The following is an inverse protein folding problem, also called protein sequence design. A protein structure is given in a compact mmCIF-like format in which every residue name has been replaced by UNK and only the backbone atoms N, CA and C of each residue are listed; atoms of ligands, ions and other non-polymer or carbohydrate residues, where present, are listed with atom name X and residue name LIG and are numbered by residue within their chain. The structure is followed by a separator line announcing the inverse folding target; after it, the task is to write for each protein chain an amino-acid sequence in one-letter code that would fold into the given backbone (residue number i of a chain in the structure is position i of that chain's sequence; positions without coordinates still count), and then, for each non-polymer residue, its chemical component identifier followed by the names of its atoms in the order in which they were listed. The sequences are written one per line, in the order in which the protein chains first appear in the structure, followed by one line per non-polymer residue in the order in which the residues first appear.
data_IF_374641194010
#
_entry.id   IF_374641194010
#
_cell.length_a   1.000
_cell.length_b   1.000
_cell.length_c   1.000
_cell.angle_alpha   90.00
_cell.angle_beta   90.00
_cell.angle_gamma   90.00
#
_symmetry.space_group_name_H-M   'P 1'
#
loop_
_entity.id
_entity.type
_entity.pdbx_description
1 polymer ?
2 polymer ?
3 non-polymer ?
4 water ?
#
# COMPACT_ATOMS: atom_id res chain seq x y z
N UNK A 9 -25.38 22.33 21.88
CA UNK A 9 -24.04 22.67 22.33
C UNK A 9 -23.03 22.47 21.20
N UNK A 10 -22.95 21.26 20.67
CA UNK A 10 -22.04 20.95 19.58
C UNK A 10 -22.71 21.14 18.22
N UNK A 11 -24.02 20.92 18.17
CA UNK A 11 -24.79 21.00 16.93
C UNK A 11 -24.73 22.39 16.31
N UNK A 12 -24.52 23.41 17.14
CA UNK A 12 -24.38 24.78 16.65
C UNK A 12 -23.00 25.01 16.04
N UNK A 13 -22.00 24.34 16.59
CA UNK A 13 -20.65 24.45 16.07
C UNK A 13 -20.53 23.71 14.74
N UNK A 14 -21.11 22.51 14.67
CA UNK A 14 -21.09 21.69 13.46
C UNK A 14 -21.63 22.45 12.25
N UNK A 15 -22.73 23.18 12.46
CA UNK A 15 -23.34 24.00 11.42
C UNK A 15 -22.33 25.01 10.88
N UNK A 16 -21.51 25.55 11.78
CA UNK A 16 -20.45 26.47 11.38
C UNK A 16 -19.36 25.73 10.62
N UNK A 17 -18.98 24.56 11.13
CA UNK A 17 -17.93 23.76 10.51
C UNK A 17 -18.31 23.36 9.08
N UNK A 18 -19.57 22.99 8.88
CA UNK A 18 -20.03 22.56 7.57
C UNK A 18 -20.01 23.71 6.56
N UNK A 19 -20.63 24.82 6.91
CA UNK A 19 -20.74 25.95 5.98
C UNK A 19 -19.39 26.62 5.74
N UNK A 20 -18.47 26.45 6.68
CA UNK A 20 -17.13 27.00 6.53
C UNK A 20 -16.28 26.10 5.65
N UNK A 21 -16.38 24.79 5.87
CA UNK A 21 -15.58 23.81 5.15
C UNK A 21 -16.04 23.69 3.70
N UNK A 22 -17.29 24.08 3.43
CA UNK A 22 -17.83 24.04 2.07
C UNK A 22 -17.36 25.25 1.28
N UNK A 23 -16.70 26.19 1.96
CA UNK A 23 -16.11 27.34 1.29
C UNK A 23 -14.76 26.97 0.70
N UNK A 24 -14.78 26.21 -0.41
CA UNK A 24 -13.56 25.74 -1.03
C UNK A 24 -12.78 26.89 -1.67
N UNK A 25 -11.47 26.88 -1.46
CA UNK A 25 -10.55 27.88 -2.03
C UNK A 25 -10.85 29.33 -1.58
N UNK A 26 -11.31 29.49 -0.36
CA UNK A 26 -11.58 30.81 0.22
C UNK A 26 -11.55 30.74 1.74
N UNK A 27 -11.24 31.86 2.38
CA UNK A 27 -11.25 31.96 3.84
C UNK A 27 -10.40 30.89 4.53
N UNK A 28 -9.09 30.96 4.31
CA UNK A 28 -8.17 29.94 4.77
C UNK A 28 -8.10 29.84 6.29
N UNK A 29 -8.00 30.99 6.94
CA UNK A 29 -7.83 31.04 8.39
C UNK A 29 -9.08 30.52 9.12
N UNK A 30 -10.25 30.87 8.60
CA UNK A 30 -11.51 30.45 9.19
C UNK A 30 -11.70 28.93 9.10
N UNK A 31 -11.19 28.34 8.03
CA UNK A 31 -11.31 26.90 7.84
C UNK A 31 -10.26 26.14 8.64
N UNK A 32 -9.10 26.75 8.84
CA UNK A 32 -8.10 26.15 9.70
C UNK A 32 -8.65 26.00 11.11
N UNK A 33 -9.21 27.08 11.64
CA UNK A 33 -9.76 27.09 12.98
C UNK A 33 -10.89 26.06 13.13
N UNK A 34 -11.77 26.01 12.14
CA UNK A 34 -12.86 25.04 12.16
C UNK A 34 -12.33 23.61 12.14
N UNK A 35 -11.26 23.38 11.40
CA UNK A 35 -10.62 22.07 11.34
C UNK A 35 -9.94 21.72 12.66
N UNK A 36 -9.31 22.71 13.28
CA UNK A 36 -8.65 22.50 14.57
C UNK A 36 -9.66 22.20 15.67
N UNK A 37 -10.80 22.89 15.66
CA UNK A 37 -11.85 22.65 16.64
C UNK A 37 -12.43 21.25 16.51
N UNK A 38 -12.66 20.83 15.27
CA UNK A 38 -13.16 19.48 15.00
C UNK A 38 -12.16 18.42 15.47
N UNK A 39 -10.89 18.62 15.12
CA UNK A 39 -9.83 17.69 15.49
C UNK A 39 -9.64 17.63 17.01
N UNK A 40 -9.80 18.77 17.67
CA UNK A 40 -9.66 18.85 19.13
C UNK A 40 -10.80 18.10 19.83
N UNK A 41 -12.01 18.22 19.28
CA UNK A 41 -13.17 17.56 19.86
C UNK A 41 -13.18 16.06 19.55
N UNK A 42 -12.35 15.65 18.60
CA UNK A 42 -12.22 14.24 18.26
C UNK A 42 -11.23 13.56 19.20
N UNK A 43 -10.07 14.19 19.39
CA UNK A 43 -9.05 13.68 20.29
C UNK A 43 -9.54 13.65 21.73
N UNK A 44 -10.26 14.69 22.14
CA UNK A 44 -10.83 14.76 23.48
C UNK A 44 -12.02 13.80 23.63
N UNK A 45 -12.49 13.29 22.50
CA UNK A 45 -13.68 12.45 22.45
C UNK A 45 -14.87 13.15 23.10
N UNK A 46 -14.99 14.45 22.84
CA UNK A 46 -16.08 15.25 23.36
C UNK A 46 -17.20 15.37 22.32
N UNK A 47 -16.89 14.98 21.10
CA UNK A 47 -17.84 15.05 19.99
C UNK A 47 -18.92 13.98 20.15
N UNK A 48 -20.07 14.38 20.71
CA UNK A 48 -21.14 13.43 21.01
C UNK A 48 -22.12 13.28 19.87
N UNK A 49 -21.84 13.95 18.75
CA UNK A 49 -22.74 13.92 17.61
C UNK A 49 -22.08 13.32 16.36
N UNK A 50 -21.28 12.28 16.56
CA UNK A 50 -20.73 11.54 15.43
C UNK A 50 -21.82 10.69 14.79
N UNK A 51 -22.72 10.18 15.62
CA UNK A 51 -23.83 9.34 15.14
C UNK A 51 -24.75 10.12 14.20
N UNK A 52 -24.70 11.43 14.26
CA UNK A 52 -25.59 12.27 13.47
C UNK A 52 -24.92 12.89 12.25
N UNK A 53 -23.64 13.22 12.35
CA UNK A 53 -23.02 14.07 11.34
C UNK A 53 -21.76 13.50 10.69
N UNK A 54 -21.40 12.26 11.02
CA UNK A 54 -20.15 11.69 10.52
C UNK A 54 -20.04 11.69 8.99
N UNK A 55 -21.08 11.21 8.32
CA UNK A 55 -21.05 11.05 6.87
C UNK A 55 -20.78 12.37 6.15
N UNK A 56 -21.53 13.41 6.50
CA UNK A 56 -21.35 14.72 5.87
C UNK A 56 -19.98 15.30 6.18
N UNK A 57 -19.57 15.18 7.43
CA UNK A 57 -18.27 15.68 7.86
C UNK A 57 -17.13 15.01 7.10
N UNK A 58 -17.21 13.68 6.95
CA UNK A 58 -16.18 12.93 6.24
C UNK A 58 -16.07 13.36 4.77
N UNK A 59 -17.20 13.44 4.09
CA UNK A 59 -17.20 13.76 2.66
C UNK A 59 -16.69 15.18 2.40
N UNK A 60 -17.05 16.12 3.26
CA UNK A 60 -16.55 17.48 3.15
C UNK A 60 -15.05 17.54 3.45
N UNK A 61 -14.59 16.63 4.29
CA UNK A 61 -13.18 16.56 4.66
C UNK A 61 -12.35 15.96 3.53
N UNK A 62 -12.91 14.95 2.86
CA UNK A 62 -12.21 14.31 1.75
C UNK A 62 -12.11 15.24 0.54
N UNK A 63 -13.13 16.07 0.35
CA UNK A 63 -13.11 17.09 -0.70
C UNK A 63 -12.08 18.18 -0.39
N UNK A 64 -11.84 18.38 0.91
CA UNK A 64 -10.89 19.38 1.37
C UNK A 64 -9.45 18.94 1.09
N UNK A 65 -9.25 17.64 0.87
CA UNK A 65 -7.93 17.11 0.53
C UNK A 65 -7.43 17.64 -0.81
N UNK A 66 -8.33 18.19 -1.62
CA UNK A 66 -7.98 18.69 -2.93
C UNK A 66 -7.98 20.21 -3.01
N UNK A 67 -7.82 20.85 -1.86
CA UNK A 67 -7.78 22.30 -1.78
C UNK A 67 -6.51 22.85 -2.42
N UNK A 68 -6.56 24.09 -2.89
CA UNK A 68 -5.38 24.75 -3.46
C UNK A 68 -4.28 24.93 -2.43
N UNK A 69 -4.66 25.35 -1.22
CA UNK A 69 -3.70 25.61 -0.16
C UNK A 69 -3.15 24.33 0.43
N UNK A 70 -1.82 24.15 0.37
CA UNK A 70 -1.16 22.96 0.93
C UNK A 70 -1.33 22.86 2.44
N UNK A 71 -1.31 23.99 3.14
CA UNK A 71 -1.50 23.99 4.59
C UNK A 71 -2.89 23.48 4.97
N UNK A 72 -3.87 23.70 4.10
CA UNK A 72 -5.21 23.18 4.30
C UNK A 72 -5.26 21.67 4.05
N UNK A 73 -4.58 21.22 3.00
CA UNK A 73 -4.53 19.81 2.65
C UNK A 73 -3.85 19.00 3.75
N UNK A 74 -2.75 19.53 4.26
CA UNK A 74 -2.00 18.86 5.32
C UNK A 74 -2.81 18.77 6.61
N UNK A 75 -3.53 19.85 6.93
CA UNK A 75 -4.33 19.90 8.15
C UNK A 75 -5.53 18.96 8.07
N UNK A 76 -6.15 18.90 6.89
CA UNK A 76 -7.29 18.02 6.69
C UNK A 76 -6.90 16.55 6.84
N UNK A 77 -5.67 16.24 6.46
CA UNK A 77 -5.14 14.88 6.61
C UNK A 77 -4.92 14.56 8.09
N UNK A 78 -4.49 15.55 8.85
CA UNK A 78 -4.28 15.38 10.29
C UNK A 78 -5.61 15.15 11.00
N UNK A 79 -6.64 15.86 10.56
CA UNK A 79 -7.98 15.69 11.11
C UNK A 79 -8.51 14.32 10.76
N UNK A 80 -8.31 13.91 9.51
CA UNK A 80 -8.74 12.59 9.05
C UNK A 80 -8.09 11.49 9.87
N UNK A 81 -6.82 11.70 10.21
CA UNK A 81 -6.05 10.75 10.99
C UNK A 81 -6.66 10.53 12.38
N UNK A 82 -7.07 11.62 13.02
CA UNK A 82 -7.63 11.53 14.35
C UNK A 82 -9.04 10.93 14.33
N UNK A 83 -9.80 11.24 13.29
CA UNK A 83 -11.13 10.67 13.14
C UNK A 83 -11.02 9.16 12.93
N UNK A 84 -10.01 8.74 12.17
CA UNK A 84 -9.74 7.32 11.97
C UNK A 84 -9.38 6.62 13.28
N UNK A 85 -8.66 7.33 14.15
CA UNK A 85 -8.19 6.75 15.40
C UNK A 85 -9.33 6.54 16.40
N UNK A 86 -10.26 7.49 16.45
CA UNK A 86 -11.30 7.48 17.48
C UNK A 86 -12.65 6.96 16.99
N UNK A 87 -12.88 7.03 15.68
CA UNK A 87 -14.13 6.53 15.11
C UNK A 87 -13.89 5.61 13.90
N UNK A 88 -13.14 4.51 14.10
CA UNK A 88 -12.77 3.67 12.97
C UNK A 88 -13.93 2.84 12.42
N UNK A 89 -14.91 2.54 13.28
CA UNK A 89 -16.03 1.69 12.90
C UNK A 89 -16.92 2.33 11.85
N UNK A 90 -16.87 3.65 11.75
CA UNK A 90 -17.76 4.39 10.86
C UNK A 90 -17.23 4.48 9.43
N UNK A 91 -16.04 3.94 9.19
CA UNK A 91 -15.45 3.98 7.87
C UNK A 91 -15.72 2.70 7.08
N UNK A 92 -16.61 1.87 7.60
CA UNK A 92 -16.93 0.58 7.00
C UNK A 92 -17.44 0.72 5.57
N UNK A 93 -18.27 1.73 5.33
CA UNK A 93 -18.87 1.93 4.01
C UNK A 93 -18.11 2.94 3.15
N UNK A 94 -17.10 3.58 3.74
CA UNK A 94 -16.31 4.57 3.02
C UNK A 94 -14.83 4.17 3.01
N UNK A 95 -14.57 2.89 3.19
CA UNK A 95 -13.21 2.37 3.28
C UNK A 95 -12.44 2.56 1.97
N UNK A 96 -13.04 2.15 0.86
CA UNK A 96 -12.39 2.25 -0.45
C UNK A 96 -12.07 3.69 -0.82
N UNK A 97 -13.04 4.58 -0.58
CA UNK A 97 -12.88 5.99 -0.92
C UNK A 97 -11.78 6.65 -0.10
N UNK A 98 -11.73 6.33 1.19
CA UNK A 98 -10.75 6.92 2.08
C UNK A 98 -9.33 6.45 1.75
N UNK A 99 -9.21 5.17 1.43
CA UNK A 99 -7.92 4.59 1.06
C UNK A 99 -7.35 5.28 -0.18
N UNK A 100 -8.16 5.39 -1.23
CA UNK A 100 -7.70 5.99 -2.49
C UNK A 100 -7.37 7.47 -2.34
N UNK A 101 -8.12 8.17 -1.49
CA UNK A 101 -7.86 9.59 -1.25
C UNK A 101 -6.56 9.80 -0.47
N UNK A 102 -6.31 8.92 0.48
CA UNK A 102 -5.12 9.02 1.31
C UNK A 102 -3.87 8.69 0.51
N UNK A 103 -3.97 7.66 -0.34
CA UNK A 103 -2.85 7.24 -1.18
C UNK A 103 -2.52 8.28 -2.23
N UNK A 104 -3.55 8.95 -2.75
CA UNK A 104 -3.38 9.93 -3.81
C UNK A 104 -2.58 11.14 -3.32
N UNK A 105 -2.70 11.45 -2.04
CA UNK A 105 -2.04 12.61 -1.46
C UNK A 105 -0.53 12.41 -1.36
N UNK A 106 -0.07 11.18 -1.53
CA UNK A 106 1.35 10.88 -1.41
C UNK A 106 2.17 11.45 -2.56
N UNK A 107 1.51 11.81 -3.66
CA UNK A 107 2.22 12.36 -4.80
C UNK A 107 2.10 13.88 -4.84
N UNK A 108 1.72 14.47 -3.71
CA UNK A 108 1.65 15.93 -3.60
C UNK A 108 3.05 16.53 -3.66
N UNK A 109 3.20 17.66 -4.38
CA UNK A 109 4.49 18.32 -4.52
C UNK A 109 5.05 18.83 -3.19
N UNK A 110 4.16 19.17 -2.27
CA UNK A 110 4.57 19.73 -0.98
C UNK A 110 4.80 18.63 0.05
N UNK A 111 5.93 18.72 0.74
CA UNK A 111 6.39 17.66 1.64
C UNK A 111 5.53 17.53 2.90
N UNK A 112 4.94 18.64 3.34
CA UNK A 112 4.10 18.61 4.53
C UNK A 112 2.80 17.85 4.28
N UNK A 113 2.31 17.90 3.05
CA UNK A 113 1.10 17.17 2.68
C UNK A 113 1.40 15.67 2.61
N UNK A 114 2.52 15.34 1.98
CA UNK A 114 2.95 13.94 1.86
C UNK A 114 3.15 13.32 3.24
N UNK A 115 3.79 14.07 4.13
CA UNK A 115 4.07 13.58 5.47
C UNK A 115 2.78 13.30 6.25
N UNK A 116 1.81 14.20 6.13
CA UNK A 116 0.52 14.01 6.79
C UNK A 116 -0.22 12.81 6.24
N UNK A 117 -0.11 12.62 4.93
CA UNK A 117 -0.74 11.49 4.26
C UNK A 117 -0.14 10.17 4.72
N UNK A 118 1.17 10.16 4.96
CA UNK A 118 1.86 8.98 5.46
C UNK A 118 1.40 8.64 6.87
N UNK A 119 1.23 9.67 7.70
CA UNK A 119 0.74 9.49 9.07
C UNK A 119 -0.69 8.97 9.07
N UNK A 120 -1.50 9.49 8.15
CA UNK A 120 -2.90 9.08 8.03
C UNK A 120 -3.01 7.66 7.47
N UNK A 121 -2.03 7.29 6.64
CA UNK A 121 -2.03 5.96 6.02
C UNK A 121 -1.68 4.87 7.04
N UNK A 122 -0.75 5.18 7.93
CA UNK A 122 -0.31 4.21 8.94
C UNK A 122 -1.44 3.90 9.93
N UNK A 123 -2.27 4.90 10.22
CA UNK A 123 -3.40 4.71 11.11
C UNK A 123 -4.54 3.99 10.37
N UNK A 124 -4.72 4.34 9.10
CA UNK A 124 -5.77 3.78 8.27
C UNK A 124 -5.63 2.27 8.11
N UNK A 125 -4.40 1.80 8.03
CA UNK A 125 -4.11 0.38 7.79
C UNK A 125 -4.54 -0.51 8.95
N UNK A 126 -4.73 0.09 10.12
CA UNK A 126 -5.09 -0.67 11.32
C UNK A 126 -6.50 -0.32 11.78
N UNK A 127 -7.15 0.58 11.06
CA UNK A 127 -8.50 1.01 11.40
C UNK A 127 -9.52 0.47 10.41
N UNK A 128 -9.03 -0.24 9.40
CA UNK A 128 -9.87 -0.77 8.34
C UNK A 128 -9.90 -2.29 8.40
N UNK A 129 -10.95 -2.89 7.86
CA UNK A 129 -11.05 -4.34 7.75
C UNK A 129 -9.89 -4.89 6.92
N UNK A 130 -9.14 -5.84 7.50
CA UNK A 130 -7.94 -6.42 6.88
C UNK A 130 -8.19 -6.96 5.47
N UNK A 131 -9.21 -7.79 5.32
CA UNK A 131 -9.51 -8.42 4.03
C UNK A 131 -9.93 -7.40 2.98
N UNK A 132 -10.75 -6.44 3.38
CA UNK A 132 -11.24 -5.40 2.48
C UNK A 132 -10.11 -4.52 1.96
N UNK A 133 -9.15 -4.22 2.84
CA UNK A 133 -8.07 -3.30 2.50
C UNK A 133 -7.11 -3.92 1.49
N UNK A 134 -6.87 -5.22 1.62
CA UNK A 134 -5.95 -5.91 0.71
C UNK A 134 -6.51 -5.95 -0.70
N UNK A 135 -7.81 -6.22 -0.82
CA UNK A 135 -8.44 -6.36 -2.13
C UNK A 135 -8.50 -5.04 -2.91
N UNK A 136 -8.36 -3.91 -2.22
CA UNK A 136 -8.38 -2.63 -2.89
C UNK A 136 -6.96 -2.15 -3.19
N UNK A 137 -5.98 -2.69 -2.45
CA UNK A 137 -4.58 -2.30 -2.63
C UNK A 137 -3.91 -3.08 -3.75
N UNK A 138 -4.36 -4.32 -3.96
CA UNK A 138 -3.75 -5.20 -4.94
C UNK A 138 -3.74 -4.61 -6.36
N UNK A 139 -4.88 -4.04 -6.83
CA UNK A 139 -4.73 -3.50 -8.19
C UNK A 139 -3.91 -2.21 -8.22
N UNK A 140 -3.86 -1.51 -7.10
CA UNK A 140 -3.10 -0.26 -7.00
C UNK A 140 -1.61 -0.54 -7.03
N UNK A 141 -1.18 -1.55 -6.27
CA UNK A 141 0.21 -1.93 -6.20
C UNK A 141 0.77 -2.30 -7.58
N UNK A 142 -0.06 -2.91 -8.41
CA UNK A 142 0.38 -3.41 -9.70
C UNK A 142 0.34 -2.37 -10.82
N UNK A 143 -0.55 -1.38 -10.70
CA UNK A 143 -0.79 -0.47 -11.82
C UNK A 143 -0.45 0.99 -11.55
N UNK A 144 -0.56 1.43 -10.30
CA UNK A 144 -0.37 2.83 -9.97
C UNK A 144 1.06 3.30 -10.17
N UNK A 145 1.24 4.61 -10.24
CA UNK A 145 2.55 5.21 -10.47
C UNK A 145 3.25 5.53 -9.15
N UNK A 146 4.57 5.68 -9.23
CA UNK A 146 5.37 6.08 -8.09
C UNK A 146 5.00 7.50 -7.66
N UNK A 147 4.92 7.74 -6.33
CA UNK A 147 5.12 6.80 -5.24
C UNK A 147 3.82 6.29 -4.62
N UNK A 148 2.73 6.32 -5.36
CA UNK A 148 1.45 5.84 -4.85
C UNK A 148 1.49 4.32 -4.67
N UNK A 149 2.12 3.64 -5.62
CA UNK A 149 2.30 2.20 -5.51
C UNK A 149 3.16 1.83 -4.31
N UNK A 150 4.17 2.66 -4.04
CA UNK A 150 5.04 2.48 -2.88
C UNK A 150 4.25 2.58 -1.58
N UNK A 151 3.39 3.59 -1.50
CA UNK A 151 2.57 3.80 -0.31
C UNK A 151 1.58 2.65 -0.12
N UNK A 152 1.09 2.10 -1.22
CA UNK A 152 0.13 1.00 -1.16
C UNK A 152 0.78 -0.27 -0.63
N UNK A 153 2.03 -0.51 -1.02
CA UNK A 153 2.79 -1.67 -0.55
C UNK A 153 3.06 -1.59 0.95
N UNK A 154 3.46 -0.42 1.41
CA UNK A 154 3.73 -0.21 2.83
C UNK A 154 2.46 -0.41 3.66
N UNK A 155 1.34 0.02 3.11
CA UNK A 155 0.05 -0.12 3.80
C UNK A 155 -0.35 -1.59 3.86
N UNK A 156 -0.06 -2.33 2.81
CA UNK A 156 -0.39 -3.76 2.75
C UNK A 156 0.40 -4.54 3.79
N UNK A 157 1.65 -4.12 4.02
CA UNK A 157 2.50 -4.76 5.00
C UNK A 157 1.90 -4.65 6.40
N UNK A 158 1.43 -3.45 6.74
CA UNK A 158 0.83 -3.19 8.05
C UNK A 158 -0.44 -4.01 8.27
N UNK A 159 -1.14 -4.32 7.19
CA UNK A 159 -2.37 -5.10 7.26
C UNK A 159 -2.07 -6.58 7.47
N UNK A 160 -1.07 -7.09 6.73
CA UNK A 160 -0.68 -8.49 6.83
C UNK A 160 -0.17 -8.83 8.23
N UNK A 161 0.39 -7.83 8.91
CA UNK A 161 0.84 -8.00 10.28
C UNK A 161 -0.31 -8.24 11.25
N UNK A 162 -1.54 -8.03 10.79
CA UNK A 162 -2.72 -8.12 11.66
C UNK A 162 -3.75 -9.13 11.16
N UNK A 163 -3.29 -10.17 10.46
CA UNK A 163 -4.19 -11.21 9.97
C UNK A 163 -3.73 -12.60 10.41
N UNK A 164 -4.66 -13.55 10.37
CA UNK A 164 -4.35 -14.94 10.69
C UNK A 164 -3.76 -15.67 9.49
N UNK A 165 -3.36 -16.92 9.70
CA UNK A 165 -2.81 -17.73 8.62
C UNK A 165 -3.85 -18.04 7.56
N UNK A 166 -5.03 -18.47 8.01
CA UNK A 166 -6.10 -18.87 7.10
C UNK A 166 -6.61 -17.69 6.29
N UNK A 167 -6.70 -16.53 6.93
CA UNK A 167 -7.16 -15.31 6.26
C UNK A 167 -6.19 -14.89 5.16
N UNK A 168 -4.89 -14.98 5.46
CA UNK A 168 -3.86 -14.56 4.51
C UNK A 168 -3.77 -15.50 3.31
N UNK A 169 -3.84 -16.81 3.58
CA UNK A 169 -3.75 -17.81 2.51
C UNK A 169 -4.85 -17.67 1.46
N UNK A 170 -6.02 -17.22 1.89
CA UNK A 170 -7.14 -17.01 0.97
C UNK A 170 -6.97 -15.73 0.16
N UNK A 171 -6.01 -14.90 0.56
CA UNK A 171 -5.77 -13.65 -0.12
C UNK A 171 -4.43 -13.63 -0.86
N UNK A 172 -3.63 -14.70 -0.68
CA UNK A 172 -2.33 -14.80 -1.32
C UNK A 172 -2.34 -14.71 -2.85
N UNK A 173 -3.32 -15.32 -3.54
CA UNK A 173 -3.30 -15.19 -5.00
C UNK A 173 -3.47 -13.75 -5.50
N UNK A 174 -3.97 -12.86 -4.65
CA UNK A 174 -4.13 -11.47 -5.03
C UNK A 174 -2.90 -10.65 -4.66
N UNK A 175 -2.25 -11.05 -3.56
CA UNK A 175 -1.11 -10.30 -3.02
C UNK A 175 0.19 -10.58 -3.75
N UNK A 176 0.53 -11.86 -3.88
CA UNK A 176 1.83 -12.29 -4.41
C UNK A 176 2.22 -11.73 -5.79
N UNK A 177 1.31 -11.72 -6.77
CA UNK A 177 1.72 -11.21 -8.09
C UNK A 177 2.29 -9.78 -8.07
N UNK A 178 1.71 -8.93 -7.23
CA UNK A 178 2.16 -7.55 -7.11
C UNK A 178 3.52 -7.42 -6.45
N UNK A 179 3.79 -8.27 -5.47
CA UNK A 179 5.05 -8.24 -4.76
C UNK A 179 6.19 -8.81 -5.61
N UNK A 180 5.91 -9.87 -6.34
CA UNK A 180 6.88 -10.45 -7.25
C UNK A 180 7.27 -9.44 -8.32
N UNK A 181 6.26 -8.82 -8.92
CA UNK A 181 6.48 -7.78 -9.93
C UNK A 181 7.20 -6.58 -9.33
N UNK A 182 6.82 -6.22 -8.11
CA UNK A 182 7.42 -5.07 -7.44
C UNK A 182 8.87 -5.26 -7.08
N UNK A 183 9.29 -6.51 -6.95
CA UNK A 183 10.68 -6.84 -6.65
C UNK A 183 11.56 -6.53 -7.86
N UNK A 184 10.94 -6.41 -9.02
CA UNK A 184 11.67 -6.08 -10.25
C UNK A 184 11.40 -4.64 -10.69
N UNK A 185 10.90 -3.82 -9.78
CA UNK A 185 10.53 -2.44 -10.11
C UNK A 185 11.76 -1.55 -10.29
N UNK A 186 11.58 -0.44 -10.99
CA UNK A 186 12.66 0.51 -11.24
C UNK A 186 13.17 1.14 -9.96
N UNK A 187 12.24 1.59 -9.12
CA UNK A 187 12.58 2.25 -7.86
C UNK A 187 13.06 1.24 -6.82
N UNK A 188 14.21 1.53 -6.21
CA UNK A 188 14.77 0.67 -5.18
C UNK A 188 13.91 0.69 -3.92
N UNK A 189 13.20 1.79 -3.72
CA UNK A 189 12.31 1.92 -2.56
C UNK A 189 11.14 0.95 -2.68
N UNK A 190 10.63 0.78 -3.90
CA UNK A 190 9.54 -0.17 -4.14
C UNK A 190 10.01 -1.60 -3.96
N UNK A 191 11.21 -1.89 -4.47
CA UNK A 191 11.79 -3.23 -4.34
C UNK A 191 12.01 -3.57 -2.86
N UNK A 192 12.51 -2.60 -2.11
CA UNK A 192 12.77 -2.79 -0.69
C UNK A 192 11.46 -2.97 0.08
N UNK A 193 10.43 -2.22 -0.32
CA UNK A 193 9.12 -2.32 0.32
C UNK A 193 8.49 -3.68 0.07
N UNK A 194 8.77 -4.27 -1.09
CA UNK A 194 8.24 -5.57 -1.43
C UNK A 194 8.92 -6.68 -0.62
N UNK A 195 10.24 -6.53 -0.42
CA UNK A 195 10.98 -7.48 0.41
C UNK A 195 10.43 -7.49 1.83
N UNK A 196 10.23 -6.30 2.40
CA UNK A 196 9.70 -6.16 3.75
C UNK A 196 8.27 -6.70 3.86
N UNK A 197 7.50 -6.58 2.78
CA UNK A 197 6.14 -7.10 2.77
C UNK A 197 6.18 -8.63 2.76
N UNK A 198 7.09 -9.19 1.96
CA UNK A 198 7.26 -10.64 1.89
C UNK A 198 7.71 -11.20 3.22
N UNK A 199 8.57 -10.46 3.93
CA UNK A 199 9.00 -10.84 5.26
C UNK A 199 7.80 -10.91 6.21
N UNK A 200 6.88 -9.95 6.07
CA UNK A 200 5.68 -9.93 6.88
C UNK A 200 4.78 -11.12 6.53
N UNK A 201 4.78 -11.50 5.26
CA UNK A 201 4.03 -12.67 4.81
C UNK A 201 4.62 -13.94 5.38
N UNK A 202 5.94 -14.05 5.35
CA UNK A 202 6.64 -15.22 5.89
C UNK A 202 6.43 -15.34 7.40
N UNK A 203 6.26 -14.20 8.07
CA UNK A 203 6.03 -14.19 9.51
C UNK A 203 4.71 -14.85 9.88
N UNK A 204 3.83 -15.00 8.89
CA UNK A 204 2.50 -15.55 9.12
C UNK A 204 2.38 -17.01 8.67
N UNK A 205 2.75 -17.29 7.43
CA UNK A 205 2.57 -18.62 6.85
C UNK A 205 3.83 -19.48 6.89
N UNK A 206 4.97 -18.86 7.15
CA UNK A 206 6.24 -19.59 7.26
C UNK A 206 6.79 -20.05 5.93
N UNK A 207 7.21 -21.31 5.87
CA UNK A 207 7.82 -21.87 4.67
C UNK A 207 6.79 -22.27 3.63
N UNK A 208 5.53 -21.86 3.82
CA UNK A 208 4.50 -22.07 2.82
C UNK A 208 4.59 -21.00 1.75
N UNK A 209 5.51 -20.07 1.94
CA UNK A 209 5.72 -18.97 0.99
C UNK A 209 6.64 -19.39 -0.15
N UNK A 210 7.45 -20.41 0.11
CA UNK A 210 8.46 -20.87 -0.84
C UNK A 210 7.94 -21.18 -2.27
N UNK A 211 6.85 -21.97 -2.39
CA UNK A 211 6.43 -22.29 -3.76
C UNK A 211 5.88 -21.08 -4.53
N UNK A 212 5.49 -20.03 -3.82
CA UNK A 212 4.99 -18.82 -4.44
C UNK A 212 6.14 -17.98 -4.99
N UNK A 213 7.36 -18.34 -4.62
CA UNK A 213 8.55 -17.57 -4.98
C UNK A 213 9.43 -18.34 -5.96
N UNK A 214 8.85 -19.28 -6.69
CA UNK A 214 9.60 -20.12 -7.61
C UNK A 214 10.18 -19.32 -8.77
N UNK A 215 9.61 -18.15 -9.01
CA UNK A 215 10.03 -17.30 -10.12
C UNK A 215 11.27 -16.49 -9.81
N UNK A 216 11.50 -16.20 -8.52
CA UNK A 216 12.62 -15.37 -8.10
C UNK A 216 13.97 -16.03 -8.37
N UNK A 217 14.96 -15.20 -8.73
CA UNK A 217 16.32 -15.69 -8.94
C UNK A 217 16.98 -16.03 -7.61
N UNK A 218 18.13 -16.69 -7.68
CA UNK A 218 18.86 -17.10 -6.49
C UNK A 218 19.26 -15.95 -5.58
N UNK A 219 19.85 -14.91 -6.16
CA UNK A 219 20.35 -13.78 -5.39
C UNK A 219 19.20 -12.97 -4.78
N UNK A 220 18.07 -12.92 -5.49
CA UNK A 220 16.89 -12.23 -5.00
C UNK A 220 16.28 -12.97 -3.82
N UNK A 221 16.42 -14.29 -3.84
CA UNK A 221 15.94 -15.12 -2.73
C UNK A 221 16.86 -14.97 -1.52
N UNK A 222 18.15 -14.82 -1.77
CA UNK A 222 19.14 -14.68 -0.71
C UNK A 222 18.98 -13.35 0.02
N UNK A 223 18.60 -12.30 -0.72
CA UNK A 223 18.39 -10.99 -0.13
C UNK A 223 17.15 -10.99 0.75
N UNK A 224 16.12 -11.70 0.29
CA UNK A 224 14.89 -11.84 1.06
C UNK A 224 15.14 -12.61 2.34
N UNK A 225 15.83 -13.75 2.22
CA UNK A 225 16.12 -14.58 3.38
C UNK A 225 17.07 -13.88 4.36
N UNK A 226 17.80 -12.89 3.88
CA UNK A 226 18.70 -12.11 4.72
C UNK A 226 17.89 -11.24 5.70
N UNK A 227 16.78 -10.70 5.20
CA UNK A 227 15.93 -9.85 6.02
C UNK A 227 14.95 -10.67 6.87
N UNK A 228 14.68 -11.90 6.44
CA UNK A 228 13.79 -12.79 7.20
C UNK A 228 14.47 -13.28 8.47
N UNK A 229 15.71 -13.75 8.33
CA UNK A 229 16.47 -14.22 9.48
C UNK A 229 16.88 -13.06 10.38
N UNK A 230 16.81 -11.85 9.84
CA UNK A 230 17.10 -10.64 10.61
C UNK A 230 15.89 -10.24 11.45
N UNK A 231 14.70 -10.49 10.92
CA UNK A 231 13.46 -10.09 11.58
C UNK A 231 13.15 -10.96 12.81
N UNK A 232 13.29 -12.27 12.67
CA UNK A 232 12.94 -13.19 13.74
C UNK A 232 13.90 -13.12 14.92
N UNK A 233 15.08 -12.56 14.70
CA UNK A 233 16.06 -12.40 15.77
C UNK A 233 16.08 -10.97 16.29
N UNK B 8 17.13 6.03 6.39
CA UNK B 8 18.13 6.69 5.56
C UNK B 8 19.30 5.77 5.25
N UNK B 9 19.88 5.19 6.31
CA UNK B 9 21.00 4.27 6.15
C UNK B 9 20.52 2.88 5.74
N UNK B 10 19.29 2.55 6.12
CA UNK B 10 18.70 1.25 5.80
C UNK B 10 18.50 1.11 4.30
N UNK B 11 18.22 2.23 3.64
CA UNK B 11 18.01 2.27 2.20
C UNK B 11 19.32 2.06 1.46
N UNK B 12 20.40 2.60 2.01
CA UNK B 12 21.72 2.51 1.40
C UNK B 12 22.32 1.11 1.58
N UNK B 13 22.03 0.49 2.71
CA UNK B 13 22.49 -0.87 2.95
C UNK B 13 21.82 -1.83 1.98
N UNK B 14 20.51 -1.67 1.80
CA UNK B 14 19.75 -2.49 0.87
C UNK B 14 20.29 -2.34 -0.55
N UNK B 15 20.67 -1.12 -0.90
CA UNK B 15 21.13 -0.80 -2.24
C UNK B 15 22.53 -1.35 -2.49
N UNK B 16 23.31 -1.53 -1.43
CA UNK B 16 24.66 -2.06 -1.57
C UNK B 16 24.64 -3.58 -1.58
N UNK B 17 23.65 -4.17 -0.92
CA UNK B 17 23.48 -5.62 -0.92
C UNK B 17 23.07 -6.10 -2.30
N UNK B 18 22.33 -5.26 -3.02
CA UNK B 18 21.93 -5.56 -4.38
C UNK B 18 23.14 -5.50 -5.32
N UNK B 19 23.99 -4.50 -5.11
CA UNK B 19 25.16 -4.32 -5.95
C UNK B 19 26.18 -5.43 -5.75
N UNK B 20 26.31 -5.91 -4.52
CA UNK B 20 27.26 -6.97 -4.19
C UNK B 20 26.87 -8.32 -4.79
N UNK B 21 25.68 -8.39 -5.38
CA UNK B 21 25.24 -9.60 -6.05
C UNK B 21 24.77 -9.31 -7.48
N UNK B 22 25.13 -8.13 -7.98
CA UNK B 22 24.70 -7.66 -9.29
C UNK B 22 25.12 -8.61 -10.42
N UNK B 23 26.35 -9.13 -10.37
CA UNK B 23 26.84 -10.03 -11.41
C UNK B 23 26.10 -11.37 -11.37
N UNK B 24 25.92 -11.92 -10.18
CA UNK B 24 25.19 -13.16 -10.02
C UNK B 24 23.74 -12.99 -10.45
N UNK B 25 23.21 -11.78 -10.25
CA UNK B 25 21.86 -11.44 -10.66
C UNK B 25 21.69 -11.58 -12.18
N UNK B 26 22.63 -11.01 -12.93
CA UNK B 26 22.54 -10.96 -14.38
C UNK B 26 22.70 -12.36 -15.00
N UNK B 27 23.56 -13.17 -14.39
CA UNK B 27 23.77 -14.53 -14.89
C UNK B 27 22.54 -15.40 -14.66
N UNK B 28 21.84 -15.15 -13.56
CA UNK B 28 20.63 -15.90 -13.23
C UNK B 28 19.46 -15.46 -14.10
N UNK B 29 19.38 -14.17 -14.40
CA UNK B 29 18.35 -13.65 -15.31
C UNK B 29 18.53 -14.21 -16.72
N UNK B 30 19.78 -14.22 -17.18
CA UNK B 30 20.12 -14.75 -18.49
C UNK B 30 19.82 -16.24 -18.56
N UNK B 31 20.13 -16.94 -17.48
CA UNK B 31 19.88 -18.37 -17.39
C UNK B 31 18.38 -18.67 -17.50
N UNK B 32 17.56 -17.86 -16.82
CA UNK B 32 16.11 -18.03 -16.87
C UNK B 32 15.57 -17.81 -18.28
N UNK B 33 16.19 -16.90 -19.02
CA UNK B 33 15.79 -16.63 -20.39
C UNK B 33 16.17 -17.80 -21.30
N UNK B 34 17.37 -18.32 -21.11
CA UNK B 34 17.85 -19.45 -21.88
C UNK B 34 17.02 -20.70 -21.61
N UNK B 35 16.57 -20.85 -20.36
CA UNK B 35 15.75 -22.00 -19.98
C UNK B 35 14.37 -21.95 -20.62
N UNK B 36 13.85 -20.74 -20.80
CA UNK B 36 12.55 -20.56 -21.43
C UNK B 36 12.62 -20.87 -22.93
N UNK B 37 13.73 -20.47 -23.55
CA UNK B 37 13.94 -20.70 -24.98
C UNK B 37 14.11 -22.19 -25.27
N UNK B 38 14.88 -22.87 -24.43
CA UNK B 38 15.06 -24.31 -24.54
C UNK B 38 13.71 -25.03 -24.44
N UNK B 39 12.92 -24.63 -23.46
CA UNK B 39 11.60 -25.23 -23.24
C UNK B 39 10.69 -25.03 -24.44
N UNK B 40 10.79 -23.88 -25.08
CA UNK B 40 10.01 -23.58 -26.28
C UNK B 40 10.49 -24.45 -27.44
N UNK B 41 11.80 -24.57 -27.59
CA UNK B 41 12.38 -25.39 -28.66
C UNK B 41 12.01 -26.86 -28.47
N UNK B 42 11.94 -27.30 -27.22
CA UNK B 42 11.57 -28.68 -26.93
C UNK B 42 10.12 -28.96 -27.31
N UNK B 43 9.25 -27.97 -27.14
CA UNK B 43 7.86 -28.12 -27.54
C UNK B 43 7.72 -28.11 -29.06
N UNK B 44 8.58 -27.35 -29.73
CA UNK B 44 8.59 -27.29 -31.19
C UNK B 44 8.98 -28.63 -31.79
N UNK B 45 9.89 -29.32 -31.12
CA UNK B 45 10.35 -30.62 -31.56
C UNK B 45 9.27 -31.68 -31.36
N UNK B 46 8.61 -31.65 -30.21
CA UNK B 46 7.51 -32.57 -29.92
C UNK B 46 6.41 -32.41 -30.95
N UNK B 47 6.09 -31.16 -31.28
CA UNK B 47 5.06 -30.85 -32.26
C UNK B 47 5.37 -31.43 -33.63
N UNK B 48 6.63 -31.31 -34.05
CA UNK B 48 7.04 -31.78 -35.37
C UNK B 48 7.22 -33.29 -35.43
N UNK B 49 7.67 -33.88 -34.34
CA UNK B 49 7.80 -35.34 -34.27
C UNK B 49 6.44 -36.01 -34.31
N UNK B 50 5.41 -35.33 -33.80
CA UNK B 50 4.05 -35.84 -33.87
C UNK B 50 3.57 -35.84 -35.31
N UNK B 51 3.96 -34.81 -36.07
CA UNK B 51 3.60 -34.72 -37.48
C UNK B 51 4.32 -35.79 -38.29
N UNK B 52 5.63 -35.92 -38.04
CA UNK B 52 6.45 -36.90 -38.74
C UNK B 52 5.91 -38.31 -38.52
N UNK B 53 5.56 -38.62 -37.28
CA UNK B 53 5.00 -39.92 -36.93
C UNK B 53 3.68 -40.15 -37.65
N UNK B 54 2.85 -39.12 -37.74
CA UNK B 54 1.56 -39.20 -38.39
C UNK B 54 1.69 -39.33 -39.90
N UNK B 55 2.71 -38.69 -40.46
CA UNK B 55 2.93 -38.70 -41.91
C UNK B 55 3.55 -40.02 -42.38
N UNK B 56 4.14 -40.77 -41.45
CA UNK B 56 4.75 -42.05 -41.77
C UNK B 56 3.70 -43.08 -42.19
N UNK B 57 2.77 -43.37 -41.29
CA UNK B 57 1.68 -44.31 -41.57
C UNK B 57 0.54 -44.14 -40.57
X LIG C 1 -24.55 13.09 7.79
#
# INVERSE_FOLDING_TARGET
GPGSEFSLDHSDLVAELLKELSNHNERVEERKIALYELMKLTQEESFSVWDEHFKTILLLLLETLGDKEPTIRALALKVLREILRHQPARFKNYAELTVMKTLEAHKDPHKEVVRSAEEAASVLATSISPEQCIKVLCPIIQTADYPINLAAIKMQTKVIERVSKETLNLLLPEIMPGLIQGYDNSESSVRKACVFCLVAVHAVIGDELKPHLSQLTGSKMKLLNLYIKRAQTGS
GPGSEFKHFEDLEFQQLEHESRLDEEKENLTQQLLREVAEYQRNIVSRKEKISALKK
CL CL
#
